data_IF_040370486965
#
_entry.id   IF_040370486965
#
_cell.length_a   1.000
_cell.length_b   1.000
_cell.length_c   1.000
_cell.angle_alpha   90.00
_cell.angle_beta   90.00
_cell.angle_gamma   90.00
#
_symmetry.space_group_name_H-M   'P 1'
#
loop_
_entity.id
_entity.type
_entity.pdbx_description
1 polymer ?
#
# COMPACT_ATOMS: atom_id res chain seq x y z
N UNK A 1 7.83 15.28 21.14
CA UNK A 1 8.78 15.59 19.80
C UNK A 1 9.38 15.09 20.33
N UNK A 2 9.73 13.63 19.32
CA UNK A 2 10.48 12.74 19.40
C UNK A 2 11.73 12.87 18.63
N UNK A 3 12.68 12.69 19.27
CA UNK A 3 13.87 12.96 18.60
C UNK A 3 14.77 11.44 17.90
N UNK A 4 14.38 10.79 17.05
CA UNK A 4 14.88 10.31 16.70
C UNK A 4 16.50 10.21 15.87
N UNK A 5 17.18 8.91 16.34
CA UNK A 5 19.34 9.18 15.57
C UNK A 5 19.61 7.64 15.67
N UNK A 6 20.25 6.92 14.62
CA UNK A 6 20.64 6.33 13.93
C UNK A 6 22.03 6.11 14.50
N UNK A 7 22.51 5.59 14.38
CA UNK A 7 24.09 5.08 14.60
C UNK A 7 24.75 3.31 14.06
N UNK A 8 25.80 3.68 13.79
CA UNK A 8 26.54 3.10 12.54
C UNK A 8 27.62 1.77 13.26
N UNK A 9 28.32 0.88 12.62
CA UNK A 9 29.27 0.34 12.44
C UNK A 9 29.47 -0.44 11.12
N UNK A 10 30.98 -0.61 10.70
CA UNK A 10 31.20 -1.84 9.14
C UNK A 10 30.57 -3.50 9.33
N UNK A 11 30.79 -3.10 8.15
CA UNK A 11 30.85 -3.59 6.23
C UNK A 11 31.73 -3.29 5.41
N UNK A 12 31.00 -3.74 3.99
CA UNK A 12 32.31 -4.16 2.92
C UNK A 12 30.86 -4.22 1.44
N UNK A 13 30.74 -2.88 0.84
CA UNK A 13 30.35 -2.74 -0.36
C UNK A 13 31.09 -2.42 -1.37
N UNK A 14 31.66 -2.15 -2.35
CA UNK A 14 33.29 -1.77 -3.60
C UNK A 14 32.64 -0.29 -4.07
N UNK A 15 32.40 0.45 -3.22
CA UNK A 15 32.58 2.13 -3.60
C UNK A 15 33.45 2.51 -2.66
N UNK A 16 34.46 3.52 -3.31
CA UNK A 16 35.44 4.37 -2.52
C UNK A 16 34.62 5.49 -1.47
N UNK A 17 35.42 5.38 -0.15
CA UNK A 17 35.28 6.33 0.92
C UNK A 17 33.35 5.83 1.74
N UNK A 18 33.83 6.14 2.82
CA UNK A 18 32.52 5.82 3.83
C UNK A 18 31.98 4.50 3.88
N UNK A 19 32.35 3.31 4.44
CA UNK A 19 31.53 2.22 4.91
C UNK A 19 30.36 2.14 5.90
N UNK A 20 29.76 0.95 5.70
CA UNK A 20 29.06 1.18 7.10
C UNK A 20 27.82 -0.69 7.05
N UNK A 21 27.72 -1.26 7.78
CA UNK A 21 26.52 -2.81 8.12
C UNK A 21 25.46 -1.75 8.16
N UNK A 22 24.54 -2.40 7.10
CA UNK A 22 23.45 -3.09 7.05
C UNK A 22 23.80 -4.38 7.49
N UNK A 23 23.53 -4.44 9.06
CA UNK A 23 23.50 -6.00 9.84
C UNK A 23 22.04 -6.74 9.04
N UNK A 24 22.83 -7.81 8.18
CA UNK A 24 21.78 -8.47 7.01
C UNK A 24 21.46 -9.34 7.35
N UNK A 25 19.71 -9.22 7.86
CA UNK A 25 19.27 -10.81 8.29
C UNK A 25 18.19 -11.63 7.61
N UNK A 26 18.37 -13.20 7.09
CA UNK A 26 18.03 -13.87 5.90
C UNK A 26 16.30 -14.97 6.43
N UNK A 27 15.38 -14.80 6.01
CA UNK A 27 14.36 -15.59 6.43
C UNK A 27 13.78 -16.16 5.14
N UNK A 28 13.00 -17.27 5.69
CA UNK A 28 12.32 -18.15 4.75
C UNK A 28 10.76 -18.08 4.62
N UNK A 29 9.88 -17.52 3.68
CA UNK A 29 8.51 -17.09 3.82
C UNK A 29 8.29 -18.28 2.88
N UNK A 30 6.89 -18.07 2.85
CA UNK A 30 6.05 -19.31 1.48
C UNK A 30 6.28 -19.06 0.38
N UNK A 31 6.84 -17.42 0.28
CA UNK A 31 6.91 -17.04 -1.38
C UNK A 31 8.27 -16.66 -1.18
N UNK A 32 9.34 -17.92 -0.54
CA UNK A 32 10.99 -17.67 -0.81
C UNK A 32 11.70 -17.96 0.29
N UNK A 33 12.45 -17.24 -0.02
CA UNK A 33 13.70 -17.03 1.09
C UNK A 33 13.56 -15.35 0.74
N UNK A 34 14.07 -14.36 1.54
CA UNK A 34 14.42 -12.93 1.35
C UNK A 34 15.50 -12.60 2.49
N UNK A 35 16.29 -11.78 1.73
CA UNK A 35 17.24 -10.64 3.06
C UNK A 35 17.00 -9.48 3.27
N UNK A 36 17.09 -9.17 4.35
CA UNK A 36 16.62 -7.82 4.93
C UNK A 36 17.49 -7.22 5.58
N UNK A 37 17.38 -5.65 6.57
CA UNK A 37 18.29 -4.69 6.94
C UNK A 37 17.68 -5.23 8.03
N UNK A 38 18.73 -5.30 9.15
CA UNK A 38 18.37 -4.88 10.66
C UNK A 38 19.61 -3.64 11.34
N UNK A 39 18.75 -3.17 12.17
CA UNK A 39 19.45 -1.87 13.04
C UNK A 39 19.21 -1.51 14.52
N UNK A 40 19.92 -1.15 14.78
CA UNK A 40 19.60 -0.44 16.28
C UNK A 40 18.72 1.33 16.44
N UNK A 41 17.50 0.76 16.63
CA UNK A 41 16.97 2.22 16.84
C UNK A 41 16.32 2.45 18.20
N UNK A 42 16.73 3.79 18.70
CA UNK A 42 17.00 4.15 19.80
C UNK A 42 15.50 5.45 19.87
N UNK A 43 14.50 4.83 21.19
CA UNK A 43 13.20 5.58 20.93
C UNK A 43 13.19 6.07 22.82
N UNK A 44 13.00 7.43 22.89
CA UNK A 44 12.93 7.62 24.06
C UNK A 44 14.02 7.23 25.56
N UNK A 45 15.20 7.17 24.83
CA UNK A 45 16.84 6.58 25.44
C UNK A 45 16.73 5.06 25.14
N UNK A 46 15.80 4.15 25.05
CA UNK A 46 15.30 2.77 24.77
C UNK A 46 15.82 1.74 23.70
N UNK A 47 16.70 1.24 23.68
CA UNK A 47 17.31 0.84 22.36
C UNK A 47 16.32 -0.40 22.14
N UNK A 48 16.05 -0.61 20.77
CA UNK A 48 15.09 -1.61 19.99
C UNK A 48 16.03 -2.35 18.65
N UNK A 49 16.25 -3.27 18.70
CA UNK A 49 16.80 -4.01 17.47
C UNK A 49 15.80 -4.32 16.19
N UNK A 50 15.19 -3.66 14.96
CA UNK A 50 14.34 -3.33 14.50
C UNK A 50 15.30 -4.20 12.79
N UNK A 51 14.09 -5.10 12.41
CA UNK A 51 14.33 -5.54 11.15
C UNK A 51 13.49 -5.41 10.29
N UNK A 52 14.26 -4.86 9.12
CA UNK A 52 12.79 -4.26 7.85
C UNK A 52 13.08 -4.92 6.70
N UNK A 53 12.15 -5.36 5.75
CA UNK A 53 12.17 -5.99 4.89
C UNK A 53 11.51 -5.31 4.03
N UNK A 54 12.56 -4.31 3.00
CA UNK A 54 11.68 -3.38 1.98
C UNK A 54 12.01 -3.86 0.78
N UNK A 55 10.45 -3.23 0.27
CA UNK A 55 10.12 -3.49 -1.36
C UNK A 55 9.93 -4.93 -1.60
N UNK A 56 9.26 -5.60 -1.26
CA UNK A 56 9.15 -6.85 -1.37
C UNK A 56 7.89 -6.98 -2.27
N UNK A 57 7.66 -7.16 -3.32
CA UNK A 57 7.03 -7.67 -4.54
C UNK A 57 5.92 -8.77 -3.79
N UNK A 58 4.52 -7.96 -3.58
CA UNK A 58 3.35 -8.82 -3.76
C UNK A 58 2.53 -9.48 -5.18
N UNK A 59 3.00 -8.45 -6.02
CA UNK A 59 2.02 -8.93 -7.50
C UNK A 59 2.90 -9.04 -8.40
N UNK A 60 2.54 -9.53 -9.71
CA UNK A 60 2.96 -9.39 -10.77
C UNK A 60 3.39 -8.44 -11.53
N UNK A 61 3.85 -7.84 -12.43
CA UNK A 61 3.94 -6.53 -13.13
C UNK A 61 3.03 -6.41 -13.58
N UNK A 62 2.81 -4.46 -13.53
CA UNK A 62 1.34 -3.69 -13.92
C UNK A 62 1.55 -2.66 -14.59
N UNK A 63 2.67 -2.88 -15.38
CA UNK A 63 2.84 -1.97 -16.56
C UNK A 63 2.36 -2.86 -18.02
N UNK A 64 2.48 -1.76 -19.16
CA UNK A 64 2.30 -2.69 -20.07
C UNK A 64 0.65 -2.59 -20.62
N UNK A 65 0.83 -4.34 -21.15
CA UNK A 65 -0.59 -5.08 -21.17
C UNK A 65 -1.39 -5.26 -19.62
N UNK A 66 -0.27 -5.53 -18.92
CA UNK A 66 -1.14 -5.83 -17.42
C UNK A 66 -1.86 -4.26 -16.65
N UNK A 67 -1.25 -3.58 -17.43
CA UNK A 67 -1.90 -1.50 -17.14
C UNK A 67 -3.51 -1.99 -16.83
N UNK A 68 -4.07 -1.19 -15.88
CA UNK A 68 -5.75 -1.06 -15.37
C UNK A 68 -6.80 -2.33 -15.77
N UNK A 69 -5.42 -3.74 -15.64
CA UNK A 69 -6.26 -5.20 -14.85
C UNK A 69 -5.93 -5.40 -13.77
N UNK A 70 -6.98 -6.08 -12.78
CA UNK A 70 -6.74 -6.19 -11.77
C UNK A 70 -5.39 -6.89 -11.32
N UNK A 71 -4.65 -6.94 -10.42
CA UNK A 71 -3.22 -7.41 -9.96
C UNK A 71 -3.25 -8.95 -10.36
N UNK A 72 -2.37 -9.54 -10.66
CA UNK A 72 -2.04 -10.94 -10.05
C UNK A 72 -0.91 -11.45 -8.90
N UNK A 73 -0.90 -12.24 -8.02
CA UNK A 73 -0.09 -12.63 -7.15
C UNK A 73 1.06 -12.88 -7.52
N UNK A 74 1.98 -12.32 -7.01
CA UNK A 74 3.60 -12.90 -7.89
C UNK A 74 3.77 -14.25 -7.38
N UNK A 75 4.91 -14.81 -8.63
CA UNK A 75 5.19 -16.13 -8.41
C UNK A 75 6.35 -16.01 -7.05
N UNK A 76 6.98 -17.35 -6.31
CA UNK A 76 7.45 -17.75 -5.43
C UNK A 76 8.75 -17.11 -6.20
N UNK A 77 9.51 -16.58 -5.06
CA UNK A 77 10.91 -16.22 -5.64
C UNK A 77 11.70 -17.46 -5.77
N UNK A 78 12.61 -17.62 -6.83
CA UNK A 78 13.82 -18.82 -7.45
C UNK A 78 15.12 -18.31 -6.90
N UNK A 79 15.37 -17.37 -5.93
CA UNK A 79 16.47 -17.32 -5.50
C UNK A 79 16.25 -16.26 -4.10
N UNK A 80 17.04 -15.97 -3.37
CA UNK A 80 16.54 -14.87 -2.00
C UNK A 80 16.75 -13.80 -2.28
N UNK A 81 15.67 -13.14 -2.13
CA UNK A 81 14.92 -11.91 -2.75
C UNK A 81 15.99 -10.64 -1.78
N UNK A 82 16.23 -9.65 -2.69
CA UNK A 82 16.81 -8.78 -1.77
C UNK A 82 15.98 -7.59 -1.29
N UNK A 83 15.56 -7.74 -0.02
CA UNK A 83 14.43 -7.05 0.74
C UNK A 83 15.41 -5.54 1.59
N UNK A 84 16.35 -5.53 1.03
CA UNK A 84 17.42 -3.81 1.63
C UNK A 84 16.66 -2.83 1.14
N UNK A 85 16.76 -2.70 0.00
CA UNK A 85 16.49 -1.54 -0.53
C UNK A 85 14.98 -0.60 -0.80
N UNK A 86 15.31 0.27 -0.82
CA UNK A 86 13.82 1.26 -0.37
C UNK A 86 13.12 1.06 -1.52
N UNK A 87 11.77 1.12 -1.15
CA UNK A 87 10.97 0.58 -2.37
C UNK A 87 10.46 1.49 -3.40
N UNK A 88 10.74 1.60 -4.37
CA UNK A 88 9.96 2.24 -5.53
C UNK A 88 8.32 2.61 -5.68
N UNK A 89 7.89 4.11 -5.19
CA UNK A 89 6.33 3.81 -5.68
C UNK A 89 5.90 4.45 -6.79
N UNK A 90 4.66 4.13 -6.48
CA UNK A 90 3.80 3.95 -7.61
C UNK A 90 3.42 5.61 -8.40
N UNK A 91 3.53 5.93 -9.66
CA UNK A 91 3.27 7.03 -10.38
C UNK A 91 2.14 7.58 -9.81
N UNK A 92 2.39 8.55 -9.51
CA UNK A 92 1.38 9.33 -8.93
C UNK A 92 0.60 10.48 -10.40
N UNK A 93 -0.81 10.75 -10.10
CA UNK A 93 -1.83 10.94 -11.35
C UNK A 93 -1.12 12.33 -12.11
N UNK A 94 -0.49 13.33 -10.84
CA UNK A 94 -0.37 14.22 -11.41
C UNK A 94 1.15 14.82 -11.45
N UNK A 95 1.67 15.74 -11.76
CA UNK A 95 3.07 16.35 -11.72
C UNK A 95 3.49 17.18 -10.33
N UNK A 96 2.79 17.60 -9.49
CA UNK A 96 3.07 17.74 -8.24
C UNK A 96 3.16 16.90 -7.13
N UNK A 97 2.46 15.73 -7.64
CA UNK A 97 2.73 14.65 -6.79
C UNK A 97 4.17 14.00 -7.20
N UNK A 98 4.53 14.08 -8.06
CA UNK A 98 5.90 13.85 -9.04
C UNK A 98 6.83 14.32 -8.63
N UNK A 99 6.78 15.60 -8.07
CA UNK A 99 7.86 17.25 -7.94
C UNK A 99 7.49 16.40 -6.43
N UNK A 100 6.52 16.97 -5.22
CA UNK A 100 6.78 16.59 -3.82
C UNK A 100 6.62 15.53 -3.54
N UNK A 101 6.89 14.03 -4.40
CA UNK A 101 7.30 12.84 -3.53
C UNK A 101 8.92 12.12 -3.61
N UNK A 102 9.18 12.97 -5.37
CA UNK A 102 10.68 12.47 -6.25
C UNK A 102 11.82 13.15 -5.79
N UNK A 103 11.41 13.78 -4.38
CA UNK A 103 12.75 13.92 -3.89
C UNK A 103 12.95 12.37 -2.66
N UNK A 104 12.26 12.35 -2.43
CA UNK A 104 12.17 11.04 -1.82
C UNK A 104 11.97 9.30 -2.21
N UNK A 105 11.70 9.20 -3.64
CA UNK A 105 11.40 8.16 -4.34
C UNK A 105 11.67 8.32 -5.81
N UNK A 106 11.67 7.05 -6.51
CA UNK A 106 11.66 6.88 -7.61
C UNK A 106 10.22 6.72 -8.16
N UNK A 107 9.23 6.37 -9.18
CA UNK A 107 8.05 6.32 -9.36
C UNK A 107 8.26 5.19 -10.51
N UNK A 108 7.26 4.08 -10.62
CA UNK A 108 7.44 2.92 -11.62
C UNK A 108 6.13 2.54 -11.61
N UNK A 109 5.56 1.80 -12.84
CA UNK A 109 4.32 0.73 -12.61
C UNK A 109 4.13 -0.80 -11.57
N UNK A 110 5.48 -0.91 -11.80
CA UNK A 110 5.83 -2.00 -11.05
C UNK A 110 5.76 -2.02 -9.67
N UNK A 111 4.76 -1.24 -9.05
CA UNK A 111 4.95 -0.45 -8.28
C UNK A 111 4.19 -1.43 -6.61
N UNK A 112 3.83 -2.45 -7.17
CA UNK A 112 3.23 -3.45 -6.30
C UNK A 112 3.99 -4.35 -5.36
N UNK A 113 4.72 -3.53 -4.29
CA UNK A 113 5.76 -3.72 -3.20
C UNK A 113 4.81 -3.20 -1.67
N UNK A 114 5.55 -4.21 -0.40
CA UNK A 114 5.05 -3.69 0.76
C UNK A 114 6.39 -3.69 1.49
N UNK A 115 6.23 -3.12 2.60
CA UNK A 115 7.76 -3.25 3.39
C UNK A 115 7.09 -3.65 4.79
N UNK A 116 8.12 -4.75 5.79
CA UNK A 116 8.06 -5.40 6.98
C UNK A 116 8.71 -5.09 8.10
N UNK A 117 8.33 -3.86 9.32
CA UNK A 117 9.52 -4.18 10.19
C UNK A 117 8.57 -4.72 11.24
N UNK A 118 10.01 -5.40 11.84
CA UNK A 118 9.97 -6.32 13.32
C UNK A 118 10.63 -5.97 14.02
N UNK A 119 9.90 -5.36 15.38
CA UNK A 119 11.18 -4.92 16.82
C UNK A 119 11.53 -6.00 17.30
N UNK A 120 11.50 -6.92 17.04
CA UNK A 120 11.66 -8.26 18.06
C UNK A 120 13.04 -9.13 17.18
N UNK A 121 13.54 -10.49 18.13
CA UNK A 121 14.47 -11.34 17.24
C UNK A 121 13.37 -12.39 16.95
N UNK A 122 14.08 -12.62 16.02
CA UNK A 122 12.90 -14.04 15.39
C UNK A 122 13.18 -15.42 16.32
N UNK A 123 12.43 -15.35 17.68
CA UNK A 123 12.54 -16.60 18.50
C UNK A 123 11.41 -17.70 17.98
N UNK A 124 11.67 -18.87 18.46
CA UNK A 124 10.24 -19.84 18.55
C UNK A 124 9.61 -19.40 19.45
N UNK A 125 8.37 -19.32 19.27
CA UNK A 125 6.99 -18.90 20.11
C UNK A 125 6.95 -17.58 20.83
N UNK A 126 7.59 -16.72 19.79
CA UNK A 126 6.67 -15.76 19.69
C UNK A 126 6.21 -15.44 18.40
N UNK A 127 4.97 -14.43 18.62
CA UNK A 127 3.68 -14.32 17.65
C UNK A 127 3.32 -12.75 18.26
N UNK A 128 3.55 -11.68 17.47
CA UNK A 128 3.40 -10.23 17.36
C UNK A 128 1.96 -9.78 17.02
N UNK A 129 1.16 -9.03 17.19
CA UNK A 129 0.09 -8.40 16.31
C UNK A 129 0.63 -7.86 15.35
N UNK A 130 0.10 -7.62 14.47
CA UNK A 130 -0.14 -6.53 13.40
C UNK A 130 -0.10 -5.93 12.14
N UNK A 131 -0.27 -4.48 12.04
CA UNK A 131 -0.02 -3.34 11.98
C UNK A 131 -0.09 -3.00 10.22
N UNK A 132 -1.09 -2.91 9.56
CA UNK A 132 -1.25 -2.71 8.18
C UNK A 132 -1.35 -1.63 7.56
N UNK A 133 -0.29 -0.77 7.12
CA UNK A 133 -0.75 0.86 6.92
C UNK A 133 -1.12 1.03 5.80
N UNK A 134 -1.92 1.47 5.45
CA UNK A 134 -2.53 1.79 4.02
C UNK A 134 -2.31 3.56 3.54
N UNK A 135 -1.59 4.42 2.76
CA UNK A 135 -1.06 5.43 3.05
C UNK A 135 -2.13 6.77 2.48
N UNK A 136 -2.58 7.63 2.89
CA UNK A 136 -3.72 8.61 2.61
C UNK A 136 -3.06 9.68 1.22
N UNK A 137 -3.62 9.75 0.30
CA UNK A 137 -3.16 10.64 -0.75
C UNK A 137 -3.94 10.88 -2.36
N UNK A 138 -5.35 11.05 -1.64
CA UNK A 138 -6.75 11.11 -2.74
C UNK A 138 -6.82 10.43 -3.37
N UNK A 139 -6.37 9.21 -3.45
CA UNK A 139 -5.95 7.90 -4.52
C UNK A 139 -5.33 8.45 -6.01
N UNK A 140 -4.94 9.60 -5.53
CA UNK A 140 -4.11 10.12 -6.45
C UNK A 140 -2.40 10.48 -6.58
N UNK A 141 -2.07 10.05 -5.08
CA UNK A 141 -0.79 10.41 -4.72
C UNK A 141 -0.02 9.64 -3.52
N UNK A 142 1.26 9.65 -3.21
CA UNK A 142 1.49 9.17 -2.05
C UNK A 142 2.58 8.17 -2.17
N UNK A 143 3.13 7.20 -1.51
CA UNK A 143 4.22 6.47 -1.10
C UNK A 143 4.35 5.71 -0.03
N UNK A 144 4.90 4.57 0.04
CA UNK A 144 5.21 3.88 1.76
C UNK A 144 6.08 4.16 1.77
N UNK A 145 7.32 4.75 1.20
CA UNK A 145 8.66 5.28 1.87
C UNK A 145 8.98 6.42 2.45
N UNK A 146 7.68 7.67 3.17
CA UNK A 146 7.91 8.39 3.57
C UNK A 146 6.94 7.82 4.91
N UNK A 147 6.59 6.88 5.45
CA UNK A 147 5.82 6.45 6.94
C UNK A 147 6.75 5.12 6.96
N UNK A 148 7.94 5.84 7.77
CA UNK A 148 8.93 4.39 8.65
C UNK A 148 8.10 3.43 9.48
N UNK A 149 7.81 2.55 9.62
CA UNK A 149 7.48 1.60 10.28
C UNK A 149 7.94 1.31 11.40
N UNK A 150 9.41 1.52 11.38
CA UNK A 150 10.69 1.66 12.55
C UNK A 150 9.98 1.83 14.28
N UNK A 151 9.05 3.21 14.31
CA UNK A 151 8.72 3.34 15.69
C UNK A 151 8.08 3.05 15.75
N UNK A 152 6.59 2.91 15.30
CA UNK A 152 5.15 2.13 15.88
C UNK A 152 6.10 0.56 16.13
N UNK A 153 6.80 0.11 15.08
CA UNK A 153 7.04 -1.29 15.31
C UNK A 153 7.30 -1.26 16.75
N UNK A 154 8.89 -0.65 17.07
CA UNK A 154 9.50 -0.37 18.45
C UNK A 154 8.63 -0.20 19.98
N UNK A 155 7.86 0.91 19.88
CA UNK A 155 6.97 1.61 20.84
C UNK A 155 5.88 0.81 20.90
N UNK A 156 4.90 0.10 20.25
CA UNK A 156 3.97 -0.84 20.35
C UNK A 156 4.34 -2.49 20.18
N UNK A 157 5.11 -3.21 20.34
CA UNK A 157 5.80 -4.12 20.39
C UNK A 157 5.16 -5.22 19.61
N UNK A 158 5.00 -4.37 18.25
CA UNK A 158 3.90 -4.93 16.63
C UNK A 158 4.90 -5.05 15.46
N UNK A 159 4.15 -5.75 14.49
CA UNK A 159 4.95 -5.59 13.44
C UNK A 159 4.05 -4.78 12.34
N UNK A 160 4.84 -3.83 11.69
CA UNK A 160 3.84 -3.20 10.89
C UNK A 160 4.72 -3.05 9.70
N UNK A 161 3.80 -3.64 8.58
CA UNK A 161 3.93 -3.84 7.52
C UNK A 161 2.89 -2.31 6.44
N UNK A 162 3.42 -1.66 5.31
CA UNK A 162 3.38 -0.69 4.20
C UNK A 162 3.17 -1.13 3.13
N UNK A 163 1.97 -1.10 2.64
CA UNK A 163 1.79 -1.62 1.17
C UNK A 163 1.82 -0.38 0.58
N UNK A 164 2.13 -0.28 -1.05
CA UNK A 164 2.03 0.41 -1.86
C UNK A 164 1.01 -0.41 -2.74
N UNK A 165 -0.05 0.78 -3.74
CA UNK A 165 -1.27 0.63 -4.42
C UNK A 165 -1.52 1.62 -5.57
N UNK A 166 -1.70 1.25 -6.72
CA UNK A 166 -1.37 1.84 -7.82
C UNK A 166 -2.66 3.28 -7.32
N UNK A 167 -1.62 4.29 -8.18
CA UNK A 167 -2.42 5.81 -7.96
C UNK A 167 -3.04 5.81 -9.31
N UNK A 168 -3.82 7.02 -9.23
CA UNK A 168 -5.00 7.79 -10.22
C UNK A 168 -5.60 7.14 -11.15
N UNK A 169 -5.10 7.73 -12.30
CA UNK A 169 -5.62 6.52 -13.76
C UNK A 169 -5.47 5.11 -13.61
N UNK A 170 -4.09 5.52 -13.00
CA UNK A 170 -3.33 3.50 -12.66
C UNK A 170 -4.17 2.60 -11.93
N UNK A 171 -5.00 3.54 -10.60
CA UNK A 171 -5.58 2.45 -9.86
C UNK A 171 -7.15 2.75 -9.98
N UNK A 172 -7.45 3.61 -10.76
CA UNK A 172 -8.54 4.29 -10.99
C UNK A 172 -10.01 4.39 -12.16
N UNK A 173 -8.98 4.04 -13.17
CA UNK A 173 -9.59 4.62 -14.42
C UNK A 173 -10.58 3.28 -14.62
N UNK A 174 -12.13 3.96 -15.41
CA UNK A 174 -12.97 3.17 -15.58
C UNK A 174 -13.62 3.99 -16.94
N UNK A 175 -13.81 3.47 -17.66
CA UNK A 175 -14.80 3.27 -19.01
C UNK A 175 -16.51 2.75 -18.79
N UNK A 176 -17.61 3.65 -19.55
CA UNK A 176 -18.50 3.26 -19.28
C UNK A 176 -19.09 1.73 -20.66
N UNK A 177 -18.36 1.44 -21.52
CA UNK A 177 -18.24 0.07 -21.77
C UNK A 177 -17.59 -0.95 -21.57
N UNK A 178 -17.38 -0.77 -19.98
CA UNK A 178 -16.67 -1.94 -19.31
C UNK A 178 -15.46 -2.63 -19.48
N UNK A 179 -15.00 -1.75 -20.67
CA UNK A 179 -13.70 -2.77 -20.80
C UNK A 179 -12.29 -2.09 -19.74
N UNK A 180 -12.62 -0.94 -18.90
CA UNK A 180 -11.91 -0.38 -17.89
C UNK A 180 -12.78 -0.83 -16.62
N UNK A 181 -12.36 -1.15 -15.62
CA UNK A 181 -13.51 -1.88 -14.59
C UNK A 181 -13.51 -1.15 -13.45
N UNK A 182 -12.34 0.18 -13.46
CA UNK A 182 -11.65 0.62 -12.30
C UNK A 182 -11.46 -0.05 -10.87
N UNK A 183 -11.20 0.45 -9.88
CA UNK A 183 -10.93 -0.20 -8.59
C UNK A 183 -9.90 -0.48 -8.59
N UNK A 184 -8.60 -0.92 -9.17
CA UNK A 184 -7.54 -1.78 -9.47
C UNK A 184 -6.67 -1.22 -7.95
N UNK A 185 -6.56 -0.02 -7.50
CA UNK A 185 -5.89 0.21 -6.43
C UNK A 185 -7.07 -0.43 -5.24
N UNK A 186 -8.00 -0.57 -5.23
CA UNK A 186 -8.45 -1.44 -4.28
C UNK A 186 -8.29 -3.20 -4.30
N UNK A 187 -8.21 -3.22 -5.28
CA UNK A 187 -7.59 -5.02 -5.59
C UNK A 187 -6.56 -4.93 -5.02
N UNK A 188 -5.23 -4.06 -5.42
CA UNK A 188 -3.87 -3.95 -5.07
C UNK A 188 -3.68 -3.91 -3.51
N UNK A 189 -4.56 -3.01 -2.71
CA UNK A 189 -4.29 -3.15 -1.03
C UNK A 189 -5.20 -4.46 -0.58
N UNK A 190 -6.12 -5.01 -1.76
CA UNK A 190 -6.83 -6.27 -1.04
C UNK A 190 -6.11 -7.71 -1.12
N UNK A 191 -4.67 -7.67 -2.53
CA UNK A 191 -4.14 -8.44 -2.71
C UNK A 191 -3.00 -8.18 -1.40
N UNK A 192 -2.47 -7.38 -1.13
CA UNK A 192 -1.72 -6.83 -0.26
C UNK A 192 -1.80 -7.02 1.27
N UNK A 193 -3.20 -6.97 1.38
CA UNK A 193 -3.69 -7.38 2.87
C UNK A 193 -3.70 -8.84 2.84
N UNK A 194 -3.88 -9.93 1.51
CA UNK A 194 -3.63 -11.26 1.49
C UNK A 194 -2.48 -11.70 1.81
N UNK A 195 -1.65 -11.00 1.17
CA UNK A 195 0.00 -11.22 1.02
C UNK A 195 -0.12 -11.45 2.43
N UNK A 196 0.02 -10.22 3.43
CA UNK A 196 0.36 -10.41 4.76
C UNK A 196 -0.28 -11.52 5.67
N UNK A 197 -1.90 -11.60 5.28
CA UNK A 197 -2.29 -12.69 6.00
C UNK A 197 -1.46 -13.97 5.57
N UNK A 198 -0.93 -14.88 5.13
CA UNK A 198 -0.93 -15.73 3.85
C UNK A 198 1.39 -16.09 4.15
N UNK A 199 1.30 -14.52 4.97
CA UNK A 199 2.75 -14.89 4.52
C UNK A 199 3.82 -14.46 6.19
N UNK A 200 2.95 -13.61 7.05
CA UNK A 200 3.26 -12.84 8.38
C UNK A 200 4.09 -13.51 8.82
N UNK A 201 3.56 -14.79 9.13
CA UNK A 201 3.72 -15.68 10.50
C UNK A 201 5.90 -16.50 10.07
N UNK A 202 6.09 -15.94 8.73
CA UNK A 202 7.51 -16.23 8.89
C UNK A 202 8.46 -15.12 9.01
N UNK A 203 7.34 -13.85 9.61
CA UNK A 203 8.06 -12.76 10.11
C UNK A 203 7.97 -12.53 11.79
N UNK A 204 7.28 -13.54 12.60
CA UNK A 204 7.05 -13.88 13.34
C UNK A 204 5.56 -13.26 14.05
N UNK A 205 4.31 -12.39 13.07
CA UNK A 205 3.38 -12.14 13.04
C UNK A 205 2.47 -13.10 13.41
N UNK A 206 1.07 -12.68 14.05
CA UNK A 206 -0.13 -13.68 13.87
C UNK A 206 -0.82 -12.98 13.47
N UNK A 207 -1.27 -13.90 11.96
CA UNK A 207 -2.06 -13.68 11.31
C UNK A 207 -3.70 -13.68 11.68
N UNK A 208 -3.95 -13.94 12.96
CA UNK A 208 -5.04 -13.63 13.22
C UNK A 208 -5.39 -12.75 14.48
N UNK A 209 -4.39 -11.76 14.10
CA UNK A 209 -4.45 -10.64 15.24
C UNK A 209 -3.74 -9.26 14.39
N UNK A 210 -4.67 -9.20 13.22
CA UNK A 210 -4.21 -8.38 12.30
C UNK A 210 -5.21 -6.86 12.40
N UNK A 211 -4.50 -6.09 12.04
CA UNK A 211 -5.27 -4.56 12.42
C UNK A 211 -4.99 -4.10 11.10
N UNK A 212 -5.85 -3.35 10.02
CA UNK A 212 -5.60 -2.67 8.86
C UNK A 212 -6.08 -1.16 9.32
N UNK A 213 -5.00 -0.35 9.15
CA UNK A 213 -5.15 1.26 9.59
C UNK A 213 -4.31 2.31 8.26
N UNK A 214 -5.30 3.64 7.80
CA UNK A 214 -5.00 4.38 7.30
C UNK A 214 -5.73 6.08 7.15
N UNK A 215 -4.99 6.97 6.39
CA UNK A 215 -5.56 8.36 6.74
C UNK A 215 -6.26 8.49 5.94
N UNK A 216 -7.47 9.74 5.85
CA UNK A 216 -7.63 10.84 4.71
C UNK A 216 -8.35 9.81 3.94
N UNK A 217 -8.47 9.87 2.76
CA UNK A 217 -8.63 8.89 1.59
C UNK A 217 -8.63 7.52 2.01
N UNK A 218 -7.61 7.25 2.55
CA UNK A 218 -7.04 5.71 2.66
C UNK A 218 -7.80 5.34 4.01
N UNK A 219 -8.60 6.12 4.95
CA UNK A 219 -9.47 5.94 5.89
C UNK A 219 -10.66 5.60 5.30
N UNK A 220 -11.31 6.23 4.10
CA UNK A 220 -12.33 4.92 3.42
C UNK A 220 -11.66 4.01 2.98
N UNK A 221 -10.12 3.76 1.96
CA UNK A 221 -9.62 2.60 1.72
C UNK A 221 -10.29 1.41 2.56
N UNK A 222 -9.66 1.51 4.47
CA UNK A 222 -9.62 0.85 5.30
C UNK A 222 -11.19 0.64 5.47
N UNK A 223 -12.59 1.26 5.50
CA UNK A 223 -13.86 0.90 5.48
C UNK A 223 -14.18 -0.02 3.97
N UNK A 224 -13.96 0.77 2.68
CA UNK A 224 -13.45 -0.20 1.51
C UNK A 224 -13.10 -1.68 1.55
N UNK A 225 -12.04 -1.95 1.89
CA UNK A 225 -11.30 -3.20 2.34
C UNK A 225 -12.54 -4.16 3.34
N UNK A 226 -13.11 -3.33 4.68
CA UNK A 226 -14.18 -3.93 6.06
C UNK A 226 -15.42 -4.46 5.40
N UNK A 227 -15.72 -4.03 3.84
CA UNK A 227 -17.14 -4.16 3.26
C UNK A 227 -16.73 -5.08 2.15
N UNK A 228 -15.37 -5.39 1.79
CA UNK A 228 -15.56 -6.16 0.34
C UNK A 228 -15.64 -7.83 1.25
N UNK A 229 -16.31 -8.80 0.49
CA UNK A 229 -16.32 -9.75 1.27
C UNK A 229 -15.17 -10.53 1.48
N UNK A 230 -14.74 -10.58 0.42
CA UNK A 230 -13.10 -11.59 0.28
C UNK A 230 -12.12 -11.10 0.87
N UNK A 231 -12.36 -10.39 1.90
CA UNK A 231 -11.29 -9.93 2.87
C UNK A 231 -11.76 -10.86 4.05
N UNK A 232 -13.00 -11.52 4.14
CA UNK A 232 -13.00 -12.19 5.59
C UNK A 232 -12.32 -13.22 6.14
N UNK A 233 -11.59 -12.73 7.22
CA UNK A 233 -10.40 -13.82 7.66
C UNK A 233 -9.18 -12.83 8.12
N UNK A 234 -9.08 -12.42 7.00
CA UNK A 234 -7.57 -11.70 6.96
C UNK A 234 -7.17 -10.52 7.93
N UNK A 235 -8.01 -9.61 8.14
CA UNK A 235 -8.28 -8.81 9.51
C UNK A 235 -9.39 -9.11 10.37
N UNK A 236 -8.95 -8.67 11.61
CA UNK A 236 -9.70 -9.14 12.45
C UNK A 236 -9.96 -7.23 13.45
N UNK A 237 -9.17 -6.41 13.24
CA UNK A 237 -10.12 -5.00 13.48
C UNK A 237 -9.26 -3.93 12.62
N UNK A 238 -10.30 -2.57 12.30
CA UNK A 238 -9.78 -1.54 11.61
C UNK A 238 -9.36 -0.41 12.04
N UNK A 239 -8.50 0.57 11.46
CA UNK A 239 -8.50 2.26 12.24
C UNK A 239 -8.70 2.67 11.00
N UNK A 240 -9.62 3.53 11.04
CA UNK A 240 -9.94 4.53 9.90
C UNK A 240 -9.54 6.25 10.49
N UNK A 241 -8.40 6.78 10.16
CA UNK A 241 -7.99 8.15 10.71
C UNK A 241 -9.11 9.38 9.60
N UNK A 242 -9.76 10.01 10.08
CA UNK A 242 -10.20 11.35 9.56
C UNK A 242 -10.64 10.75 8.17
N UNK A 243 -11.27 9.69 7.55
CA UNK A 243 -11.58 8.91 6.77
C UNK A 243 -13.15 8.44 6.81
N UNK A 244 -14.33 8.11 5.92
CA UNK A 244 -15.01 7.50 5.61
C UNK A 244 -15.89 7.13 4.59
N UNK A 245 -15.81 6.08 4.16
CA UNK A 245 -16.16 5.20 2.65
C UNK A 245 -18.06 5.98 3.07
N UNK A 246 -18.78 6.85 3.43
CA UNK A 246 -19.78 7.71 3.37
C UNK A 246 -19.80 9.21 3.06
N UNK A 247 -17.98 9.43 3.15
CA UNK A 247 -17.50 11.03 2.48
C UNK A 247 -17.99 11.35 1.40
N UNK A 248 -18.74 12.44 0.66
CA UNK A 248 -19.29 12.43 -0.75
C UNK A 248 -17.79 12.45 -1.52
N UNK A 249 -16.92 12.63 -1.30
CA UNK A 249 -15.52 12.39 -2.50
C UNK A 249 -14.98 10.90 -2.35
N UNK A 250 -15.83 9.92 -1.37
CA UNK A 250 -15.15 8.59 -1.34
C UNK A 250 -15.45 7.89 -2.37
N UNK A 251 -16.31 8.05 -3.07
CA UNK A 251 -16.70 6.96 -4.33
C UNK A 251 -17.15 7.75 -5.26
N UNK A 252 -16.79 8.29 -7.17
CA UNK A 252 -17.31 8.77 -8.03
C UNK A 252 -18.47 8.03 -8.22
N UNK A 253 -19.87 9.10 -8.21
CA UNK A 253 -21.01 8.50 -8.17
C UNK A 253 -21.16 8.41 -9.97
N UNK A 254 -20.65 9.03 -10.67
CA UNK A 254 -21.05 9.23 -11.88
C UNK A 254 -19.81 9.51 -12.93
N UNK A 255 -18.90 8.24 -12.80
CA UNK A 255 -17.85 8.31 -13.44
C UNK A 255 -17.86 8.30 -14.70
N UNK A 256 -17.18 9.64 -15.98
CA UNK A 256 -17.02 9.69 -17.07
C UNK A 256 -15.47 9.81 -17.76
N UNK A 257 -14.99 9.19 -18.24
CA UNK A 257 -13.56 9.23 -18.27
C UNK A 257 -13.34 9.51 -20.31
N UNK A 258 -14.64 9.53 -21.09
CA UNK A 258 -14.53 10.13 -22.37
C UNK A 258 -13.76 11.31 -22.39
N UNK A 259 -14.12 12.05 -21.63
CA UNK A 259 -13.17 13.57 -21.94
C UNK A 259 -12.35 13.65 -22.16
N UNK A 260 -11.37 12.67 -20.87
CA UNK A 260 -9.79 12.66 -21.10
C UNK A 260 -9.20 11.47 -21.37
N UNK A 261 -9.91 10.27 -22.03
CA UNK A 261 -9.71 9.17 -23.15
C UNK A 261 -9.63 10.28 -24.95
N UNK A 262 -10.42 11.24 -24.49
CA UNK A 262 -10.19 12.40 -26.20
C UNK A 262 -9.20 13.66 -25.63
N UNK A 263 -8.70 13.73 -24.59
CA UNK A 263 -7.74 14.33 -23.84
C UNK A 263 -6.28 14.00 -24.39
N UNK A 264 -6.28 12.45 -24.37
CA UNK A 264 -5.08 11.63 -24.71
C UNK A 264 -5.16 10.79 -26.13
N UNK A 265 -6.26 11.95 -27.55
CA UNK A 265 -6.09 11.42 -28.90
C UNK A 265 -6.19 9.51 -28.68
N UNK A 266 -7.58 8.87 -27.96
CA UNK A 266 -7.55 7.58 -27.79
C UNK A 266 -8.86 7.16 -28.42
N UNK A 267 -9.98 8.22 -28.58
CA UNK A 267 -11.24 7.87 -28.31
C UNK A 267 -11.56 7.78 -29.80
N UNK A 268 -10.80 7.70 -31.15
CA UNK A 268 -10.48 7.52 -32.19
C UNK A 268 -10.07 6.04 -32.26
N UNK A 269 -9.12 5.78 -31.51
CA UNK A 269 -8.27 3.77 -31.82
C UNK A 269 -9.56 3.41 -31.37
N UNK A 270 -9.28 2.24 -32.67
CA UNK A 270 -10.22 0.79 -32.55
C UNK A 270 -9.73 -0.03 -31.16
N UNK A 271 -9.14 0.45 -30.89
CA UNK A 271 -8.85 0.08 -29.29
C UNK A 271 -8.42 0.90 -28.20
N UNK A 272 -9.45 1.96 -27.41
CA UNK A 272 -8.85 3.15 -26.55
C UNK A 272 -8.37 2.56 -25.44
N UNK A 273 -8.30 1.64 -25.14
CA UNK A 273 -7.79 0.72 -24.08
C UNK A 273 -6.07 0.45 -24.09
N UNK A 274 -5.74 -0.04 -25.55
CA UNK A 274 -4.71 -0.63 -26.25
C UNK A 274 -3.98 0.63 -27.01
N UNK A 275 -4.76 1.96 -26.98
CA UNK A 275 -3.64 3.15 -26.81
C UNK A 275 -3.71 3.93 -25.65
N UNK A 276 -4.35 3.63 -24.64
CA UNK A 276 -3.70 4.13 -23.64
C UNK A 276 -2.81 3.30 -23.11
N UNK A 277 -3.05 1.94 -22.85
CA UNK A 277 -1.15 1.08 -22.58
C UNK A 277 -0.53 1.22 -23.25
N UNK A 278 0.01 1.97 -24.73
CA UNK A 278 1.06 2.54 -25.32
C UNK A 278 1.76 3.84 -24.73
N UNK A 279 0.90 4.38 -23.81
CA UNK A 279 1.17 6.15 -23.77
C UNK A 279 2.06 5.57 -22.63
N UNK A 280 3.30 6.39 -22.38
CA UNK A 280 4.04 6.58 -20.99
C UNK A 280 3.55 6.98 -20.08
N UNK A 281 3.90 6.66 -18.58
CA UNK A 281 3.23 7.21 -17.71
C UNK A 281 3.05 8.99 -17.25
N UNK A 282 3.90 9.58 -18.11
CA UNK A 282 3.80 10.81 -17.95
C UNK A 282 3.02 11.52 -18.84
N UNK A 283 2.75 10.82 -19.95
CA UNK A 283 1.54 11.19 -21.11
C UNK A 283 0.33 11.03 -20.13
N UNK A 284 -0.09 9.61 -19.49
CA UNK A 284 -0.93 9.08 -18.82
C UNK A 284 -1.25 10.23 -17.23
N UNK A 285 -0.85 10.76 -16.71
CA UNK A 285 -1.10 11.71 -15.81
C UNK A 285 -1.97 13.26 -16.48
N UNK A 286 -2.66 13.74 -15.08
CA UNK A 286 -3.82 14.20 -15.50
C UNK A 286 -4.29 15.27 -13.66
N UNK A 287 -3.74 16.27 -13.61
CA UNK A 287 -4.00 17.52 -12.55
C UNK A 287 -5.31 17.32 -12.04
N UNK A 288 -6.50 16.59 -13.10
CA UNK A 288 -7.81 16.60 -12.53
C UNK A 288 -8.19 15.02 -11.70
N UNK A 289 -6.94 15.85 -10.05
CA UNK A 289 -7.12 14.90 -8.69
C UNK A 289 -8.70 14.35 -8.08
N UNK A 290 -9.93 15.07 -8.98
CA UNK A 290 -11.07 14.74 -8.64
C UNK A 290 -11.69 12.96 -9.25
N UNK A 291 -11.17 12.99 -10.60
CA UNK A 291 -11.62 12.23 -11.51
C UNK A 291 -11.40 11.28 -10.53
N UNK A 292 -10.18 10.32 -10.41
CA UNK A 292 -9.67 9.10 -10.00
C UNK A 292 -9.98 8.34 -8.39
N UNK A 293 -11.20 8.05 -9.00
CA UNK A 293 -11.73 7.70 -7.39
C UNK A 293 -12.54 5.90 -7.32
N UNK A 294 -12.78 5.69 -6.14
CA UNK A 294 -13.39 3.89 -6.25
C UNK A 294 -14.75 4.73 -6.90
N UNK A 295 -15.17 3.15 -7.21
CA UNK A 295 -16.44 3.36 -7.88
C UNK A 295 -17.64 2.11 -7.55
N UNK A 296 -18.67 1.88 -7.78
CA UNK A 296 -19.58 1.03 -7.96
C UNK A 296 -19.23 0.00 -8.48
N UNK A 297 -18.47 -0.73 -8.34
CA UNK A 297 -17.95 -1.76 -10.19
C UNK A 297 -19.36 -2.68 -9.79
N UNK A 298 -19.65 -3.28 -8.74
CA UNK A 298 -20.02 -4.33 -8.53
C UNK A 298 -19.88 -5.17 -8.34
N UNK A 299 -18.29 -5.69 -8.21
CA UNK A 299 -17.17 -6.77 -8.36
C UNK A 299 -16.88 -6.78 -6.94
N UNK A 300 -15.85 -5.86 -6.15
CA UNK A 300 -15.29 -4.96 -5.24
C UNK A 300 -16.49 -4.38 -4.29
N UNK A 301 -17.24 -3.50 -4.92
CA UNK A 301 -18.35 -2.69 -3.90
C UNK A 301 -19.71 -3.46 -4.75
N UNK A 302 -19.95 -3.93 -4.40
CA UNK A 302 -21.57 -4.70 -4.66
C UNK A 302 -22.73 -4.00 -4.75
N UNK A 303 -22.61 -2.86 -3.85
CA UNK A 303 -23.67 -1.59 -3.79
C UNK A 303 -22.92 -0.77 -3.34
N UNK A 304 -23.50 0.83 -2.91
CA UNK A 304 -23.14 1.50 -2.58
C UNK A 304 -22.71 1.31 -0.69
N UNK A 305 -21.93 2.00 -0.44
CA UNK A 305 -21.17 2.18 1.08
C UNK A 305 -22.33 2.03 2.43
N UNK A 306 -23.53 2.71 1.99
CA UNK A 306 -24.00 2.75 3.05
C UNK A 306 -25.34 1.67 3.13
N UNK A 307 -25.91 1.18 1.89
CA UNK A 307 -27.03 0.14 1.65
C UNK A 307 -25.71 -1.37 1.91
N UNK A 308 -24.33 -1.15 1.98
CA UNK A 308 -23.48 -2.36 2.66
C UNK A 308 -23.78 -2.46 4.28
N UNK A 309 -23.38 -1.28 4.50
CA UNK A 309 -23.10 -0.87 6.42
C UNK A 309 -24.78 -1.19 6.79
N UNK A 310 -26.01 -0.65 6.20
CA UNK A 310 -26.96 -0.72 7.07
C UNK A 310 -27.85 -2.33 6.58
N UNK A 311 -27.29 -3.07 5.35
CA UNK A 311 -27.73 -4.18 5.36
C UNK A 311 -26.94 -5.52 5.94
N UNK A 312 -25.78 -5.05 6.43
CA UNK A 312 -25.17 -6.13 7.29
C UNK A 312 -25.63 -6.45 8.90
N UNK A 313 -25.96 -7.78 9.18
CA UNK A 313 -25.89 -8.24 10.07
C UNK A 313 -24.34 -8.47 11.34
N UNK A 314 -23.78 -8.82 10.56
CA UNK A 314 -22.22 -9.10 11.48
C UNK A 314 -21.75 -7.53 11.11
N UNK A 315 -21.35 -7.10 12.08
CA UNK A 315 -20.09 -6.02 12.28
C UNK A 315 -18.90 -6.34 12.51
N UNK A 316 -18.12 -5.46 12.25
CA UNK A 316 -16.75 -5.74 12.22
C UNK A 316 -16.17 -5.02 13.24
N UNK A 317 -15.06 -5.30 13.84
CA UNK A 317 -14.37 -4.60 15.20
C UNK A 317 -14.05 -3.34 14.54
N UNK A 318 -14.71 -2.33 14.57
CA UNK A 318 -14.55 -0.80 13.80
C UNK A 318 -13.86 0.10 15.38
N UNK A 319 -12.53 0.91 15.06
CA UNK A 319 -12.11 1.74 15.91
C UNK A 319 -11.82 2.66 14.70
N UNK A 320 -13.37 3.58 14.55
CA UNK A 320 -12.99 4.92 13.70
C UNK A 320 -12.66 5.91 14.20
N UNK A 321 -11.79 6.41 14.20
CA UNK A 321 -11.42 7.58 14.50
C UNK A 321 -11.46 9.14 13.86
N UNK A 322 -12.73 9.67 14.38
CA UNK A 322 -13.03 11.12 13.65
C UNK A 322 -12.61 12.01 14.48
N UNK A 323 -11.32 12.54 13.59
CA UNK A 323 -11.47 14.07 14.72
C UNK A 323 -10.25 14.67 14.30
N UNK A 324 -9.91 15.85 13.77
CA UNK A 324 -8.80 16.75 13.66
C UNK A 324 -8.18 17.30 14.72
N UNK A 325 -7.06 17.30 15.20
CA UNK A 325 -6.70 17.95 16.96
C UNK A 325 -6.51 17.00 17.99
N UNK A 326 -6.09 16.89 18.85
CA UNK A 326 -5.71 16.45 20.19
C UNK A 326 -6.02 15.48 20.74
N UNK A 327 -5.15 14.40 21.36
CA UNK A 327 -5.14 12.64 21.77
C UNK A 327 -5.37 13.04 23.52
N UNK A 328 -4.81 14.59 24.17
CA UNK A 328 -4.26 14.45 25.29
C UNK A 328 -4.94 15.31 26.13
N UNK A 329 -6.76 14.66 26.29
CA UNK A 329 -7.78 15.31 27.06
C UNK A 329 -9.08 14.22 27.45
#
# INVERSE_FOLDING_TARGET
MFDVRFRESFCITITAAMFGYVDCITIKTPVGAMSGVQETLIVDGRQYRISKFLGILFAESTAGVNRFHKPMPNAPFSSTFDATQNPMACFPSHLGGEIKYGKYVNFTEDCLNLNVFVSHTFEKNVSLPVMIWIYGGSFVEGATAIYPGEGISAFGEVIVVTVNYRLGIFGFIQNVDGKLPGNQGLWDQHLGIKWVHDNILAFIGNPNDVTIFGKSADGASIIFQSLYPGNRGFFQRVIAQSGSALAYWAVHATPNEEPFIAKKGCERAPDSVKCLRALTPRQLQDDDTSAWKPIIDRDFLISSPQEIIFSHTERAKFLCIFGPYDWRK
#
